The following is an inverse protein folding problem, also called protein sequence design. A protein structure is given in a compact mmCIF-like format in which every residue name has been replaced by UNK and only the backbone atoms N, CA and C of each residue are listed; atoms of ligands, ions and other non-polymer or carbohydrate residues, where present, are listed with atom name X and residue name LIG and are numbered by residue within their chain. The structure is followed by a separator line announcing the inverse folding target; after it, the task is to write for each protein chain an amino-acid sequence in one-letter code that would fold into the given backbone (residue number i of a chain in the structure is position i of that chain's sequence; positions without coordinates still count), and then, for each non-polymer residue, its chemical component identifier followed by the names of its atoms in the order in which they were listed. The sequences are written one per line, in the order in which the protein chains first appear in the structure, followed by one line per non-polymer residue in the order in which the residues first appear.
data_IF_243092805997
#
_entry.id   IF_243092805997
#
_cell.length_a   1.000
_cell.length_b   1.000
_cell.length_c   1.000
_cell.angle_alpha   90.00
_cell.angle_beta   90.00
_cell.angle_gamma   90.00
#
_symmetry.space_group_name_H-M   'P 1'
#
loop_
_entity.id
_entity.type
_entity.pdbx_description
1 polymer ?
#
# COMPACT_ATOMS: atom_id res chain seq x y z
N UNK A 1 18.08 4.04 -10.78
CA UNK A 1 18.13 4.01 -9.56
C UNK A 1 16.33 3.41 -9.39
N UNK A 2 16.50 2.81 -8.28
CA UNK A 2 15.61 1.89 -7.84
C UNK A 2 14.03 2.59 -7.76
N UNK A 3 13.35 1.44 -8.57
CA UNK A 3 11.83 1.76 -8.63
C UNK A 3 11.64 1.31 -6.89
N UNK A 4 10.73 2.97 -6.31
CA UNK A 4 9.98 2.64 -5.08
C UNK A 4 8.65 3.65 -5.89
N UNK A 5 7.62 3.00 -5.40
CA UNK A 5 6.45 3.60 -5.93
C UNK A 5 6.05 4.27 -4.63
N UNK A 6 5.16 5.80 -4.92
CA UNK A 6 5.33 6.79 -3.97
C UNK A 6 3.75 6.63 -3.76
N UNK A 7 3.53 7.12 -2.25
CA UNK A 7 2.53 6.43 -1.58
C UNK A 7 1.29 7.12 -2.50
N UNK A 8 0.38 6.82 -2.81
CA UNK A 8 -0.78 7.43 -3.42
C UNK A 8 -1.33 8.78 -2.58
N UNK A 9 -0.95 9.12 -1.32
CA UNK A 9 -1.85 9.96 -0.68
C UNK A 9 -1.66 11.22 -0.98
N UNK A 10 -2.63 12.07 -0.44
CA UNK A 10 -2.20 14.09 -0.68
C UNK A 10 -2.56 14.75 0.13
N UNK A 11 -2.03 15.41 0.75
CA UNK A 11 -2.49 16.33 2.02
C UNK A 11 -2.63 17.66 1.34
N UNK A 12 -3.89 18.24 2.43
CA UNK A 12 -3.70 19.80 1.89
C UNK A 12 -3.02 20.81 3.73
N UNK A 13 -2.91 21.73 3.50
CA UNK A 13 -2.27 23.09 4.63
C UNK A 13 -3.09 22.97 5.81
N UNK A 14 -4.51 22.08 5.78
CA UNK A 14 -4.99 22.11 6.99
C UNK A 14 -5.10 20.32 7.79
N UNK A 15 -4.43 19.37 6.93
CA UNK A 15 -3.68 18.50 7.42
C UNK A 15 -4.91 16.94 6.89
N UNK A 16 -5.80 17.59 5.98
CA UNK A 16 -6.71 16.64 5.97
C UNK A 16 -5.95 15.63 4.74
N UNK A 17 -6.37 14.45 4.48
CA UNK A 17 -5.44 13.28 3.96
C UNK A 17 -6.76 12.90 2.47
N UNK A 18 -6.02 12.59 1.44
CA UNK A 18 -6.76 12.05 0.14
C UNK A 18 -5.97 10.80 -0.61
N UNK A 19 -6.62 10.18 -0.68
CA UNK A 19 -5.84 8.85 -1.57
C UNK A 19 -6.24 8.88 -3.23
N UNK A 20 -5.36 8.81 -3.75
CA UNK A 20 -6.07 8.84 -5.20
C UNK A 20 -4.22 8.74 -6.14
N UNK A 21 -4.33 8.43 -6.96
CA UNK A 21 -3.23 7.89 -8.16
C UNK A 21 -2.55 9.13 -8.62
N UNK A 22 -3.45 10.40 -8.76
CA UNK A 22 -3.03 11.37 -9.37
C UNK A 22 -3.88 12.65 -8.35
N UNK A 23 -3.21 13.92 -8.52
CA UNK A 23 -3.71 14.95 -7.85
C UNK A 23 -5.35 15.35 -8.55
N UNK A 24 -5.29 14.64 -9.94
CA UNK A 24 -6.44 15.16 -10.73
C UNK A 24 -7.48 14.42 -10.11
N UNK A 25 -7.75 12.89 -10.08
CA UNK A 25 -8.47 11.94 -9.36
C UNK A 25 -9.01 12.01 -8.02
N UNK A 26 -7.79 12.60 -7.01
CA UNK A 26 -8.45 12.97 -5.88
C UNK A 26 -9.42 14.17 -5.41
N UNK A 27 -8.48 15.91 -6.62
CA UNK A 27 -9.78 16.70 -7.13
C UNK A 27 -11.12 16.39 -7.04
N UNK A 28 -11.31 15.75 -8.22
CA UNK A 28 -12.31 15.19 -9.04
C UNK A 28 -13.44 14.59 -7.97
N UNK A 29 -12.93 13.50 -6.96
CA UNK A 29 -13.53 12.65 -5.89
C UNK A 29 -14.08 13.69 -4.75
N UNK A 30 -13.09 14.78 -4.22
CA UNK A 30 -13.40 15.14 -3.53
C UNK A 30 -13.94 16.48 -3.38
N UNK A 31 -14.44 17.24 -4.45
CA UNK A 31 -14.73 18.08 -4.99
C UNK A 31 -13.59 19.11 -4.60
N UNK A 32 -12.06 19.39 -4.82
CA UNK A 32 -11.44 20.09 -4.25
C UNK A 32 -11.33 21.24 -5.37
N UNK A 33 -11.30 22.40 -4.86
CA UNK A 33 -10.98 23.67 -5.87
C UNK A 33 -9.61 23.79 -6.15
N UNK A 34 -8.85 24.13 -7.09
CA UNK A 34 -7.34 24.30 -7.74
C UNK A 34 -6.92 25.32 -6.56
N UNK A 35 -7.28 26.44 -5.80
CA UNK A 35 -6.98 26.72 -4.64
C UNK A 35 -6.72 26.24 -3.43
N UNK A 36 -7.36 24.83 -3.36
CA UNK A 36 -6.88 24.11 -2.36
C UNK A 36 -5.39 23.49 -2.82
N UNK A 37 -4.32 23.90 -2.18
CA UNK A 37 -2.65 23.44 -2.15
C UNK A 37 -2.89 21.88 -2.15
N UNK A 38 -2.46 21.20 -2.69
CA UNK A 38 -1.98 19.55 -2.32
C UNK A 38 -0.43 19.19 -2.56
N UNK A 39 -0.31 19.00 -1.29
CA UNK A 39 0.97 17.97 -1.41
C UNK A 39 0.98 16.28 -1.24
N UNK A 40 1.51 15.37 -2.52
CA UNK A 40 2.04 14.00 -2.69
C UNK A 40 2.60 13.66 -1.18
N UNK A 41 2.31 12.84 -0.39
CA UNK A 41 3.54 11.81 -0.06
C UNK A 41 4.76 11.96 -0.24
N UNK A 42 5.46 12.52 0.11
CA UNK A 42 7.30 12.16 -0.40
C UNK A 42 7.81 10.73 0.34
N UNK A 43 6.93 10.11 0.44
CA UNK A 43 6.97 8.54 1.38
C UNK A 43 6.56 7.61 0.16
N UNK A 44 8.05 6.74 0.24
CA UNK A 44 7.59 5.51 -0.82
C UNK A 44 7.11 4.30 -0.28
N UNK A 45 6.74 3.74 -0.76
CA UNK A 45 6.32 2.33 -0.09
C UNK A 45 7.68 0.90 -0.01
N UNK A 46 7.27 0.25 1.22
CA UNK A 46 8.66 -0.48 1.30
C UNK A 46 8.59 -1.58 0.02
N UNK A 47 9.95 -1.68 0.36
CA UNK A 47 10.11 -2.56 -1.15
C UNK A 47 10.21 -4.14 -0.52
N UNK A 48 9.45 -4.28 0.51
CA UNK A 48 9.30 -5.92 1.11
C UNK A 48 6.96 -5.39 0.35
N UNK A 49 6.17 -4.26 0.79
CA UNK A 49 4.95 -4.34 0.16
C UNK A 49 5.10 -4.66 -1.33
N UNK A 50 5.86 -5.03 -2.11
CA UNK A 50 5.56 -5.10 -3.20
C UNK A 50 6.14 -6.58 -3.44
N UNK A 51 6.86 -7.74 -2.63
CA UNK A 51 7.28 -8.90 -2.52
C UNK A 51 6.38 -9.17 -2.02
N UNK A 52 5.45 -8.93 -0.76
CA UNK A 52 4.09 -9.19 -0.21
C UNK A 52 3.01 -9.79 -1.31
N UNK A 53 2.79 -8.64 -1.98
CA UNK A 53 1.83 -9.31 -3.39
C UNK A 53 2.43 -10.11 -4.22
N UNK A 54 3.20 -10.74 -4.84
CA UNK A 54 3.76 -11.66 -5.40
C UNK A 54 2.84 -12.61 -5.84
N UNK A 55 2.61 -13.26 -4.69
CA UNK A 55 1.74 -14.31 -4.80
C UNK A 55 0.41 -14.19 -5.59
N UNK A 56 0.10 -12.85 -5.89
CA UNK A 56 -1.45 -12.52 -6.60
C UNK A 56 -1.32 -11.90 -8.23
N UNK A 57 -0.12 -10.86 -7.62
CA UNK A 57 -0.15 -10.24 -8.88
C UNK A 57 0.07 -10.88 -10.02
N UNK A 58 1.08 -12.45 -10.14
CA UNK A 58 1.66 -12.86 -11.10
C UNK A 58 0.16 -13.73 -11.69
N UNK A 59 -1.06 -13.81 -11.11
CA UNK A 59 -2.71 -14.49 -11.35
C UNK A 59 -3.42 -13.71 -11.82
N UNK A 60 -2.75 -12.05 -12.15
CA UNK A 60 -3.99 -11.17 -12.78
C UNK A 60 -4.58 -10.69 -11.46
N UNK A 61 -4.00 -10.50 -10.41
CA UNK A 61 -4.96 -9.65 -9.57
C UNK A 61 -4.54 -7.89 -9.97
N UNK A 62 -5.96 -7.39 -9.59
CA UNK A 62 -6.68 -7.34 -8.64
C UNK A 62 -8.18 -7.68 -9.49
N UNK A 63 -7.85 -8.16 -10.65
CA UNK A 63 -8.90 -9.16 -11.02
C UNK A 63 -9.19 -10.14 -11.17
N UNK A 64 -10.39 -10.67 -11.09
CA UNK A 64 -11.34 -11.64 -10.79
C UNK A 64 -10.56 -13.32 -11.78
N UNK A 65 -9.88 -13.54 -11.84
CA UNK A 65 -9.54 -14.29 -13.14
C UNK A 65 -9.67 -15.96 -12.77
N UNK A 66 -9.60 -16.51 -13.59
CA UNK A 66 -9.86 -17.80 -13.77
C UNK A 66 -8.82 -18.57 -12.88
N UNK A 67 -7.29 -18.24 -13.00
CA UNK A 67 -5.94 -18.47 -12.34
C UNK A 67 -5.94 -18.04 -11.04
N UNK A 68 -6.52 -17.17 -10.57
CA UNK A 68 -6.72 -16.15 -9.50
C UNK A 68 -7.83 -17.66 -8.70
N UNK A 69 -9.05 -18.01 -8.92
CA UNK A 69 -9.44 -18.89 -8.18
C UNK A 69 -8.90 -20.29 -8.01
N UNK A 70 -8.11 -20.70 -9.08
CA UNK A 70 -7.59 -21.85 -8.83
C UNK A 70 -6.13 -22.11 -8.15
N UNK A 71 -5.89 -21.06 -8.37
CA UNK A 71 -4.42 -21.40 -7.59
C UNK A 71 -3.93 -20.48 -6.63
N UNK A 72 -4.86 -19.57 -5.70
CA UNK A 72 -5.40 -19.26 -4.76
C UNK A 72 -6.17 -19.75 -3.86
N UNK A 73 -5.97 -19.99 -2.17
CA UNK A 73 -4.81 -19.82 -1.86
C UNK A 73 -3.78 -20.90 -1.70
N UNK A 74 -3.00 -20.52 -1.69
CA UNK A 74 -1.33 -21.25 -2.06
C UNK A 74 -1.16 -22.35 -1.29
N UNK A 75 -0.42 -23.87 -1.16
CA UNK A 75 -0.81 -24.77 -0.21
C UNK A 75 0.57 -24.44 0.92
N UNK A 76 1.85 -24.45 0.10
CA UNK A 76 3.11 -23.91 0.37
C UNK A 76 3.75 -23.21 -0.04
N UNK A 77 4.18 -22.67 1.19
CA UNK A 77 5.29 -21.44 1.33
C UNK A 77 7.07 -21.87 1.66
N UNK A 78 7.98 -22.15 0.70
CA UNK A 78 9.04 -22.08 1.21
C UNK A 78 9.98 -21.04 1.07
N UNK A 79 9.99 -20.23 2.20
CA UNK A 79 10.91 -19.34 2.77
C UNK A 79 12.43 -19.49 3.41
N UNK A 80 12.85 -18.21 3.09
CA UNK A 80 14.07 -18.17 4.45
C UNK A 80 14.12 -17.54 5.38
N UNK A 81 14.57 -18.18 6.59
CA UNK A 81 14.64 -17.81 7.76
C UNK A 81 14.78 -16.13 8.43
N UNK A 82 15.41 -15.76 7.09
CA UNK A 82 16.37 -14.37 7.68
C UNK A 82 15.13 -13.30 6.81
N UNK A 83 14.04 -13.62 6.23
CA UNK A 83 13.05 -12.84 5.62
C UNK A 83 11.49 -13.48 5.87
N UNK A 84 11.74 -14.25 6.74
CA UNK A 84 10.06 -14.70 7.12
C UNK A 84 9.12 -13.81 7.79
N UNK A 85 9.67 -12.83 8.61
CA UNK A 85 8.93 -12.03 9.37
C UNK A 85 8.98 -10.71 8.95
N UNK A 86 9.17 -10.11 7.57
CA UNK A 86 9.56 -9.06 6.47
C UNK A 86 8.77 -9.58 5.77
N UNK A 87 7.73 -10.76 5.27
CA UNK A 87 6.57 -11.64 4.30
C UNK A 87 5.44 -11.89 5.25
N UNK A 88 5.45 -12.08 6.90
CA UNK A 88 4.22 -12.23 7.31
C UNK A 88 4.16 -11.44 8.64
N UNK A 89 3.55 -9.95 8.16
CA UNK A 89 3.37 -9.39 9.70
C UNK A 89 2.26 -9.83 10.37
N UNK A 90 2.19 -10.14 11.26
CA UNK A 90 0.75 -10.53 12.29
C UNK A 90 0.25 -9.63 12.38
N UNK A 91 -0.73 -9.58 11.94
CA UNK A 91 -2.18 -8.38 12.03
C UNK A 91 -2.69 -7.96 13.30
N UNK A 92 -1.15 -7.83 14.28
CA UNK A 92 -1.86 -7.13 15.82
C UNK A 92 -2.22 -6.11 15.56
N UNK A 93 -3.74 -5.79 16.34
CA UNK A 93 -4.19 -4.64 16.46
C UNK A 93 -4.06 -4.62 18.12
N UNK A 94 -3.33 -3.59 18.07
CA UNK A 94 -3.17 -2.95 19.41
C UNK A 94 -2.52 -1.08 19.58
N UNK A 95 -3.57 -0.30 19.25
CA UNK A 95 -3.29 0.80 19.77
C UNK A 95 -3.23 0.88 21.27
N UNK A 96 -1.96 1.65 21.84
CA UNK A 96 -2.02 2.02 22.85
C UNK A 96 -0.82 1.91 24.02
N UNK A 97 -0.13 3.22 23.92
CA UNK A 97 0.88 3.49 24.85
C UNK A 97 2.56 2.90 24.22
N UNK A 98 3.24 3.71 24.44
CA UNK A 98 4.68 3.68 25.35
C UNK A 98 5.75 4.71 24.46
N UNK A 99 5.36 5.97 24.54
CA UNK A 99 6.43 6.96 24.99
C UNK A 99 5.82 8.05 25.72
N UNK A 100 6.40 6.99 27.20
CA UNK A 100 6.37 7.90 28.58
C UNK A 100 8.29 7.11 28.95
N UNK A 101 9.48 7.87 28.64
CA UNK A 101 10.16 7.57 29.84
C UNK A 101 11.87 7.15 28.56
#
# INVERSE_FOLDING_TARGET
MVGVHRIPAWYDNDGNVYVGRSEDEVRQENNLSADVALRQDEDVLDTWFSSALWTFSTLGWPENTDALRQFHPTSVMVSGFDIIFLLDRPHDHDDHALHQR
#
